data_IF_498472370157
#
_entry.id   IF_498472370157
#
_cell.length_a   1.000
_cell.length_b   1.000
_cell.length_c   1.000
_cell.angle_alpha   90.00
_cell.angle_beta   90.00
_cell.angle_gamma   90.00
#
_symmetry.space_group_name_H-M   'P 1'
#
loop_
_entity.id
_entity.type
_entity.pdbx_description
1 polymer ?
#
# COMPACT_ATOMS: atom_id res chain seq x y z
N UNK A 1 24.71 -2.24 -1.53
CA UNK A 1 23.26 -2.30 -2.21
C UNK A 1 22.18 -1.69 -2.07
N UNK A 2 21.86 -1.21 -1.36
CA UNK A 2 21.00 0.53 -1.59
C UNK A 2 21.44 1.16 -2.65
N UNK A 3 22.87 1.55 -2.99
CA UNK A 3 23.10 2.24 -4.09
C UNK A 3 23.09 1.65 -5.18
N UNK A 4 23.30 0.14 -5.47
CA UNK A 4 23.54 -0.47 -6.45
C UNK A 4 21.73 -0.53 -7.08
N UNK A 5 20.63 0.00 -6.36
CA UNK A 5 19.37 -0.19 -6.96
C UNK A 5 18.69 1.26 -7.47
N UNK A 6 20.00 2.25 -7.66
CA UNK A 6 19.63 3.40 -8.45
C UNK A 6 19.61 4.61 -7.40
N UNK A 7 20.09 5.56 -7.88
CA UNK A 7 20.22 7.16 -7.05
C UNK A 7 18.94 7.52 -6.60
N UNK A 8 17.72 7.29 -7.73
CA UNK A 8 16.38 7.83 -7.11
C UNK A 8 15.83 7.22 -5.87
N UNK A 9 16.08 5.49 -5.93
CA UNK A 9 15.72 4.99 -4.89
C UNK A 9 16.56 4.85 -3.35
N UNK A 10 17.77 5.31 -3.98
CA UNK A 10 18.89 5.87 -2.38
C UNK A 10 18.38 7.07 -2.12
N UNK A 11 18.12 8.11 -2.63
CA UNK A 11 17.79 9.39 -2.05
C UNK A 11 16.16 9.32 -1.54
N UNK A 12 15.33 8.36 -1.74
CA UNK A 12 14.14 8.19 -1.60
C UNK A 12 14.11 7.67 0.23
N UNK A 13 15.10 6.35 0.10
CA UNK A 13 15.71 6.50 1.15
C UNK A 13 16.27 7.43 2.55
N UNK A 14 17.15 8.10 2.08
CA UNK A 14 17.32 8.98 2.85
C UNK A 14 16.52 9.94 3.47
N UNK A 15 15.84 10.15 2.04
CA UNK A 15 14.62 11.48 2.85
C UNK A 15 13.83 10.87 3.44
N UNK A 16 13.35 9.38 3.29
CA UNK A 16 12.10 8.67 4.28
C UNK A 16 13.37 8.81 5.88
N UNK A 17 14.58 8.08 5.88
CA UNK A 17 14.64 7.96 7.32
C UNK A 17 16.00 9.22 8.17
N UNK A 18 15.47 10.90 7.27
CA UNK A 18 15.89 11.79 7.65
C UNK A 18 15.20 12.13 9.19
N UNK A 19 16.35 12.08 10.54
CA UNK A 19 17.84 12.88 10.66
C UNK A 19 18.58 11.38 10.26
N UNK A 20 18.19 10.09 10.17
CA UNK A 20 19.14 9.09 10.56
C UNK A 20 18.99 8.81 9.13
N UNK A 21 20.82 8.10 8.64
CA UNK A 21 21.40 7.70 8.07
C UNK A 21 20.83 6.07 7.50
N UNK A 22 20.76 6.05 6.36
CA UNK A 22 20.46 4.82 5.93
C UNK A 22 21.39 3.44 6.24
N UNK A 23 22.46 4.07 6.65
CA UNK A 23 23.84 2.89 7.20
C UNK A 23 23.57 3.08 8.63
N UNK A 24 22.94 3.87 9.18
CA UNK A 24 22.38 3.36 10.49
C UNK A 24 21.29 2.46 10.98
N UNK A 25 20.73 1.95 10.33
CA UNK A 25 19.66 1.31 10.27
C UNK A 25 19.56 -0.11 9.39
N UNK A 26 18.89 -0.90 10.04
CA UNK A 26 19.16 -2.25 9.92
C UNK A 26 18.19 -2.71 8.27
N UNK A 27 18.41 -3.56 7.43
CA UNK A 27 18.18 -4.07 5.93
C UNK A 27 16.50 -4.05 6.59
N UNK A 28 15.87 -4.73 7.39
CA UNK A 28 14.27 -4.79 7.54
C UNK A 28 13.91 -3.61 7.75
N UNK A 29 14.26 -2.23 8.68
CA UNK A 29 13.95 -1.18 9.11
C UNK A 29 13.79 -0.40 7.36
N UNK A 30 14.94 -0.33 6.68
CA UNK A 30 14.49 0.11 5.08
C UNK A 30 13.56 -0.55 4.48
N UNK A 31 13.20 -1.93 4.45
CA UNK A 31 12.19 -2.35 3.54
C UNK A 31 11.08 -2.32 3.94
N UNK A 32 10.94 -1.95 5.71
CA UNK A 32 9.84 -1.88 6.00
C UNK A 32 9.38 -0.38 5.77
N UNK A 33 9.87 0.69 6.04
CA UNK A 33 9.88 2.13 5.46
C UNK A 33 9.33 1.83 3.63
N UNK A 34 10.06 1.15 3.12
CA UNK A 34 9.95 1.01 1.71
C UNK A 34 8.35 0.73 1.46
N UNK A 35 8.02 -0.36 2.18
CA UNK A 35 6.71 -1.12 1.98
C UNK A 35 5.90 0.40 2.65
N UNK A 36 5.86 0.50 3.76
CA UNK A 36 5.04 1.60 3.94
C UNK A 36 4.92 3.03 3.09
N UNK A 37 5.82 3.27 2.45
CA UNK A 37 5.64 4.17 1.42
C UNK A 37 5.11 3.80 0.00
N UNK A 38 5.77 2.81 -0.30
CA UNK A 38 4.98 2.23 -1.91
C UNK A 38 3.40 1.34 -1.86
N UNK A 39 3.37 0.37 -0.67
CA UNK A 39 2.16 -0.49 -0.02
C UNK A 39 1.61 0.66 0.99
N UNK A 40 1.24 1.42 1.25
CA UNK A 40 0.42 1.94 2.56
C UNK A 40 -0.81 1.38 2.49
N UNK A 41 -1.08 0.83 3.70
CA UNK A 41 -2.29 0.42 4.47
C UNK A 41 -3.42 1.08 3.98
N UNK A 42 -4.14 0.12 3.07
CA UNK A 42 -5.37 1.43 3.08
C UNK A 42 -6.20 1.81 4.06
N UNK A 43 -6.73 3.34 3.86
CA UNK A 43 -7.22 3.94 4.73
C UNK A 43 -8.64 3.13 4.84
N UNK A 44 -9.25 3.08 6.26
CA UNK A 44 -10.58 2.16 6.47
C UNK A 44 -11.75 3.06 6.04
N UNK A 45 -11.50 4.46 5.56
CA UNK A 45 -12.63 5.49 5.58
C UNK A 45 -12.34 5.38 4.00
N UNK A 46 -11.11 5.19 2.99
CA UNK A 46 -10.96 4.86 1.55
C UNK A 46 -11.46 3.22 1.04
N UNK A 47 -11.65 2.32 2.40
CA UNK A 47 -12.24 0.75 1.75
C UNK A 47 -14.14 0.71 2.11
N UNK A 48 -14.30 1.67 3.41
CA UNK A 48 -15.52 2.07 3.45
C UNK A 48 -16.29 2.21 2.48
N UNK A 49 -15.76 3.72 1.65
CA UNK A 49 -16.21 4.55 0.31
C UNK A 49 -16.32 3.37 -0.78
N UNK A 50 -15.08 2.66 -0.98
CA UNK A 50 -15.20 1.70 -2.07
C UNK A 50 -16.51 0.54 -1.90
N UNK A 51 -16.87 -0.08 -0.56
CA UNK A 51 -17.92 -0.75 -0.34
C UNK A 51 -18.92 -0.29 -0.18
N UNK A 52 -19.45 1.01 -0.02
CA UNK A 52 -20.56 2.02 -0.06
C UNK A 52 -20.69 1.82 -1.74
N UNK A 53 -19.78 2.75 -2.87
CA UNK A 53 -20.18 3.06 -3.93
C UNK A 53 -20.02 2.14 -5.23
N UNK A 54 -19.95 0.34 -4.68
CA UNK A 54 -20.25 -0.97 -5.05
C UNK A 54 -21.78 -1.01 -5.19
N UNK A 55 -22.57 -0.86 -6.25
CA UNK A 55 -23.62 -1.17 -7.17
C UNK A 55 -23.82 -2.48 -7.84
N UNK A 56 -24.61 -2.94 -7.72
CA UNK A 56 -24.86 -3.92 -8.75
C UNK A 56 -24.69 -3.35 -10.32
N UNK A 57 -24.01 -4.49 -11.17
CA UNK A 57 -24.12 -4.03 -12.69
C UNK A 57 -24.99 -4.91 -13.07
N UNK A 58 -25.29 -3.99 -14.68
CA UNK A 58 -26.43 -4.73 -15.54
C UNK A 58 -25.98 -6.09 -16.07
N UNK A 59 -26.35 -7.20 -15.88
CA UNK A 59 -26.30 -8.25 -16.29
C UNK A 59 -25.73 -9.01 -14.91
N UNK A 60 -25.34 -8.46 -14.06
CA UNK A 60 -24.72 -9.15 -12.97
C UNK A 60 -25.64 -9.86 -11.85
N UNK A 61 -25.29 -11.23 -11.35
CA UNK A 61 -26.14 -11.75 -11.08
C UNK A 61 -25.97 -11.35 -9.39
N UNK A 62 -27.11 -11.83 -8.63
CA UNK A 62 -27.15 -11.28 -7.56
C UNK A 62 -26.15 -12.01 -6.47
N UNK A 63 -25.71 -13.59 -7.02
CA UNK A 63 -25.13 -13.94 -6.13
C UNK A 63 -23.35 -13.41 -6.54
N UNK A 64 -23.19 -13.37 -7.77
CA UNK A 64 -21.99 -12.27 -8.11
C UNK A 64 -21.52 -10.81 -7.04
N UNK A 65 -22.84 -10.59 -7.20
CA UNK A 65 -22.91 -9.14 -6.49
C UNK A 65 -22.67 -9.22 -4.97
N UNK A 66 -23.36 -10.59 -4.44
CA UNK A 66 -22.88 -10.65 -3.25
C UNK A 66 -21.53 -10.95 -2.79
N UNK A 67 -21.24 -11.84 -3.34
CA UNK A 67 -19.28 -12.12 -3.31
C UNK A 67 -18.10 -11.18 -3.73
N UNK A 68 -18.89 -10.31 -4.13
CA UNK A 68 -17.55 -9.33 -4.23
C UNK A 68 -18.27 -8.02 -3.25
N UNK A 69 -19.20 -7.82 -2.68
CA UNK A 69 -19.19 -7.01 -1.23
C UNK A 69 -18.46 -7.64 -0.70
N UNK A 70 -18.21 -9.21 -0.17
CA UNK A 70 -18.00 -10.01 0.66
C UNK A 70 -16.16 -9.89 0.65
N UNK A 71 -15.83 -9.53 -0.45
CA UNK A 71 -14.45 -9.21 -0.64
C UNK A 71 -14.21 -7.75 -0.49
N UNK A 72 -14.85 -6.87 -0.29
CA UNK A 72 -14.82 -5.47 -0.28
C UNK A 72 -14.58 -5.59 1.29
N UNK A 73 -15.15 -6.12 2.04
CA UNK A 73 -15.92 -5.98 3.44
C UNK A 73 -14.37 -6.85 4.15
N UNK A 74 -13.54 -7.43 3.58
CA UNK A 74 -12.40 -8.61 3.97
C UNK A 74 -11.35 -7.21 4.36
#
# INVERSE_FOLDING_TARGET
LLSSCGSALFKLVESLLSPAKPVERSFDEIISVLNDHFAPQPSEIVNRHIFYQRKQQPGETVAEFIADLRRLAQ
#
